data_IF_903888238448
#
_entry.id   IF_903888238448
#
_cell.length_a   1.000
_cell.length_b   1.000
_cell.length_c   1.000
_cell.angle_alpha   90.00
_cell.angle_beta   90.00
_cell.angle_gamma   90.00
#
_symmetry.space_group_name_H-M   'P 1'
#
loop_
_entity.id
_entity.type
_entity.pdbx_description
1 polymer ?
#
# COMPACT_ATOMS: atom_id res chain seq x y z
N UNK A 1 -5.50 15.75 12.08
CA UNK A 1 -5.03 15.94 11.05
C UNK A 1 -4.99 14.56 10.68
N UNK A 2 -5.60 14.32 9.15
CA UNK A 2 -4.82 13.35 8.26
C UNK A 2 -4.05 13.51 7.32
N UNK A 3 -2.79 13.06 7.06
CA UNK A 3 -1.53 13.29 5.89
C UNK A 3 -2.21 12.49 4.72
N UNK A 4 -2.17 13.05 3.65
CA UNK A 4 -2.80 12.68 2.29
C UNK A 4 -0.66 13.02 1.61
N UNK A 5 -0.62 11.95 0.67
CA UNK A 5 0.48 12.48 -0.29
C UNK A 5 0.09 12.05 -1.71
N UNK A 6 0.36 12.54 -3.02
CA UNK A 6 0.26 12.19 -3.99
C UNK A 6 1.59 11.78 -4.67
N UNK A 7 1.61 10.35 -4.44
CA UNK A 7 2.33 9.44 -5.19
C UNK A 7 3.24 9.74 -6.31
N UNK A 8 4.72 10.39 -6.42
CA UNK A 8 5.52 11.15 -7.57
C UNK A 8 4.75 12.00 -7.89
N UNK A 9 3.54 12.91 -7.44
CA UNK A 9 2.98 14.12 -7.92
C UNK A 9 1.65 13.28 -8.92
N UNK A 10 1.39 12.56 -8.93
CA UNK A 10 0.43 12.31 -9.55
C UNK A 10 -1.32 12.05 -8.11
N UNK A 11 -2.01 13.10 -8.87
CA UNK A 11 -2.75 13.64 -8.20
C UNK A 11 -4.05 12.26 -8.37
N UNK A 12 -3.92 11.17 -8.67
CA UNK A 12 -4.86 10.12 -9.04
C UNK A 12 -4.79 9.04 -7.75
N UNK A 13 -2.92 9.37 -8.05
CA UNK A 13 -2.35 8.26 -6.82
C UNK A 13 -2.04 8.75 -5.30
N UNK A 14 -3.47 9.07 -4.65
CA UNK A 14 -3.28 10.07 -3.10
C UNK A 14 -3.55 8.58 -2.26
N UNK A 15 -2.21 9.02 -1.12
CA UNK A 15 -2.11 7.88 -0.60
C UNK A 15 -2.61 8.47 1.04
N UNK A 16 -2.67 8.03 2.21
CA UNK A 16 -3.67 8.57 3.63
C UNK A 16 -2.32 7.88 4.85
N UNK A 17 -2.61 8.83 5.42
CA UNK A 17 -1.55 8.18 6.61
C UNK A 17 -2.95 7.69 7.67
N UNK A 18 -2.54 6.21 8.02
CA UNK A 18 -3.91 6.16 8.79
C UNK A 18 -3.08 5.43 9.79
N UNK A 19 -4.04 5.31 11.25
CA UNK A 19 -3.38 4.52 12.57
C UNK A 19 -4.20 3.62 12.52
N UNK A 20 -4.32 2.27 13.07
CA UNK A 20 -4.94 1.24 13.24
C UNK A 20 -5.07 1.31 14.86
N UNK A 21 -6.84 0.28 14.82
CA UNK A 21 -6.70 0.35 16.17
C UNK A 21 -5.94 -0.17 16.96
N UNK A 22 -4.78 -1.18 16.77
CA UNK A 22 -3.43 -1.71 17.48
C UNK A 22 -2.27 -0.62 17.51
N UNK A 23 -2.75 0.39 17.10
CA UNK A 23 -1.08 1.03 16.93
C UNK A 23 -0.28 1.63 16.02
N UNK A 24 -0.12 0.63 15.00
CA UNK A 24 0.16 0.50 14.29
C UNK A 24 0.20 1.74 13.17
N UNK A 25 0.91 2.14 12.36
CA UNK A 25 0.76 3.64 11.21
C UNK A 25 1.21 2.99 10.01
N UNK A 26 0.81 3.63 9.08
CA UNK A 26 1.16 3.37 7.04
C UNK A 26 0.31 4.02 6.60
N UNK A 27 0.52 4.11 5.68
CA UNK A 27 -0.02 4.42 4.31
C UNK A 27 -0.56 3.71 3.63
N UNK A 28 -2.30 4.01 3.25
CA UNK A 28 -3.27 3.07 2.79
C UNK A 28 -3.71 3.74 1.51
N UNK A 29 -3.98 3.63 0.38
CA UNK A 29 -4.43 3.85 -0.89
C UNK A 29 -6.06 5.08 -0.33
N UNK A 30 -5.90 5.69 -1.28
CA UNK A 30 -7.54 6.48 -0.96
C UNK A 30 -9.07 6.11 -1.19
N UNK A 31 -9.07 5.09 -2.03
CA UNK A 31 -10.20 4.36 -2.06
C UNK A 31 -10.26 3.07 -1.48
N UNK A 32 -9.33 2.90 -0.28
CA UNK A 32 -9.64 1.36 0.43
C UNK A 32 -10.28 1.91 1.67
N UNK A 33 -10.19 2.85 2.35
CA UNK A 33 -11.08 3.29 3.91
C UNK A 33 -12.77 3.52 2.88
N UNK A 34 -13.63 3.05 3.21
CA UNK A 34 -14.94 2.97 3.36
C UNK A 34 -15.79 3.93 4.44
N UNK A 35 -16.89 4.52 3.74
CA UNK A 35 -17.24 5.36 4.54
C UNK A 35 -18.76 4.61 4.78
N UNK A 36 -19.25 4.22 6.28
CA UNK A 36 -20.64 3.77 6.71
C UNK A 36 -21.21 4.50 7.64
N UNK A 37 -22.68 4.88 7.71
CA UNK A 37 -23.42 5.47 9.26
C UNK A 37 -22.14 6.99 9.40
N UNK A 38 -21.12 7.25 8.53
CA UNK A 38 -20.63 8.71 9.30
C UNK A 38 -19.06 8.02 9.85
N UNK A 39 -18.79 6.85 9.75
CA UNK A 39 -17.39 6.15 10.18
C UNK A 39 -16.79 5.89 8.68
N UNK A 40 -15.75 5.72 9.08
CA UNK A 40 -14.85 5.23 8.44
C UNK A 40 -14.33 4.00 8.89
N UNK A 41 -13.67 2.75 7.82
CA UNK A 41 -13.35 1.78 8.43
C UNK A 41 -12.83 1.25 6.96
N UNK A 42 -11.63 0.25 7.78
CA UNK A 42 -10.85 -1.10 6.97
C UNK A 42 -12.00 -2.16 6.03
N UNK A 43 -12.38 -2.28 5.08
CA UNK A 43 -13.17 -3.16 4.63
C UNK A 43 -12.30 -4.43 4.70
N UNK A 44 -10.94 -4.12 4.48
CA UNK A 44 -10.34 -5.29 4.63
C UNK A 44 -8.96 -5.15 5.41
N UNK A 45 -8.37 -6.50 5.59
CA UNK A 45 -6.70 -6.12 6.03
C UNK A 45 -5.88 -5.76 5.18
N UNK A 46 -5.23 -4.75 5.56
CA UNK A 46 -4.06 -3.94 4.58
C UNK A 46 -2.76 -3.98 5.62
N UNK A 47 -1.95 -4.72 4.95
CA UNK A 47 -0.59 -4.47 5.61
C UNK A 47 -0.05 -3.06 4.41
N UNK A 48 0.81 -1.75 5.55
CA UNK A 48 2.08 -1.14 4.70
C UNK A 48 3.25 -1.63 4.89
N UNK A 49 3.60 -3.06 4.74
CA UNK A 49 5.17 -3.29 4.80
C UNK A 49 5.45 -2.85 3.26
N UNK A 50 6.52 -2.48 3.27
CA UNK A 50 7.51 -2.46 1.97
C UNK A 50 8.48 -3.61 1.99
N UNK A 51 8.92 -4.10 0.66
CA UNK A 51 9.82 -5.26 0.56
C UNK A 51 11.10 -4.33 -0.07
N UNK A 52 11.94 -5.16 0.27
CA UNK A 52 13.45 -4.85 -0.09
C UNK A 52 13.88 -5.92 -1.27
N UNK A 53 13.70 -5.62 -2.60
CA UNK A 53 14.30 -6.05 -3.40
C UNK A 53 15.22 -5.57 -4.33
N UNK A 54 16.13 -6.65 -5.06
CA UNK A 54 17.45 -6.19 -5.51
C UNK A 54 16.86 -6.67 -7.29
N UNK A 55 17.51 -6.23 -8.49
CA UNK A 55 17.76 -6.42 -10.16
C UNK A 55 17.76 -8.12 -9.71
N UNK A 56 17.06 -8.93 -10.52
CA UNK A 56 17.28 -10.61 -10.55
C UNK A 56 16.12 -11.16 -9.38
N UNK A 57 15.44 -10.51 -8.64
CA UNK A 57 14.80 -11.43 -7.66
C UNK A 57 13.64 -11.65 -8.63
N UNK A 58 12.95 -12.59 -8.36
CA UNK A 58 11.66 -12.87 -8.50
C UNK A 58 10.74 -13.19 -8.16
N UNK A 59 9.86 -12.24 -8.30
CA UNK A 59 8.39 -11.71 -7.41
C UNK A 59 7.72 -12.67 -7.88
N UNK A 60 6.31 -12.76 -6.89
CA UNK A 60 4.60 -13.29 -7.97
C UNK A 60 4.16 -11.65 -7.33
N UNK A 61 3.31 -11.04 -8.16
CA UNK A 61 2.51 -10.37 -8.46
C UNK A 61 1.11 -10.30 -7.62
N UNK A 62 0.79 -9.83 -7.03
CA UNK A 62 -0.57 -10.20 -5.98
C UNK A 62 -1.63 -9.15 -6.49
N UNK A 63 -1.28 -7.56 -6.45
CA UNK A 63 -2.35 -6.93 -6.77
C UNK A 63 -1.67 -5.58 -7.06
N UNK A 64 -1.85 -4.42 -7.49
CA UNK A 64 -1.20 -3.36 -8.08
C UNK A 64 -2.13 -1.76 -7.39
N UNK A 65 -1.62 -1.02 -6.97
CA UNK A 65 -2.85 -0.33 -6.35
C UNK A 65 -1.66 1.22 -6.52
N UNK A 66 -2.05 2.42 -7.15
CA UNK A 66 -1.64 3.97 -6.84
C UNK A 66 -0.13 3.76 -7.34
N UNK A 67 0.11 2.76 -7.75
CA UNK A 67 2.02 2.83 -8.64
C UNK A 67 2.70 2.07 -7.77
N UNK A 68 2.15 1.41 -6.49
CA UNK A 68 2.73 0.09 -6.21
C UNK A 68 2.65 -1.23 -6.21
N UNK A 69 3.07 -2.33 -5.87
CA UNK A 69 2.97 -3.81 -6.66
C UNK A 69 2.50 -4.51 -5.04
N UNK A 70 1.85 -5.02 -4.84
CA UNK A 70 2.14 -6.02 -3.63
C UNK A 70 2.45 -7.45 -4.24
N UNK A 71 3.52 -8.04 -3.94
CA UNK A 71 4.64 -9.14 -4.15
C UNK A 71 4.28 -9.79 -2.88
N UNK A 72 5.12 -11.46 -3.46
CA UNK A 72 5.09 -12.60 -2.46
C UNK A 72 6.79 -12.66 -3.02
N UNK A 73 8.15 -12.82 -2.32
CA UNK A 73 9.04 -13.64 -2.84
C UNK A 73 8.98 -15.30 -2.76
N UNK A 74 9.41 -15.40 -3.39
CA UNK A 74 10.31 -17.02 -3.33
C UNK A 74 10.23 -17.86 -1.77
N UNK A 75 10.88 -16.72 -0.95
CA UNK A 75 10.93 -17.17 0.34
C UNK A 75 9.32 -16.68 0.95
N UNK A 76 8.36 -16.44 0.30
CA UNK A 76 7.36 -16.48 0.79
C UNK A 76 7.06 -14.85 2.02
N UNK A 77 8.25 -14.08 1.53
CA UNK A 77 7.86 -12.90 2.26
C UNK A 77 6.91 -12.09 1.06
N UNK A 78 5.63 -11.19 1.79
CA UNK A 78 4.96 -10.36 1.18
C UNK A 78 5.20 -8.52 1.74
N UNK A 79 5.38 -7.82 0.60
CA UNK A 79 5.41 -6.56 0.97
C UNK A 79 5.30 -5.72 -0.51
N UNK A 80 5.11 -4.98 -0.22
CA UNK A 80 4.41 -3.64 -1.33
C UNK A 80 5.94 -3.05 -1.89
N UNK A 81 6.26 -3.12 -3.29
CA UNK A 81 7.28 -2.86 -4.19
C UNK A 81 6.55 -1.40 -5.15
N UNK A 82 7.24 -0.35 -5.27
CA UNK A 82 7.11 0.70 -5.93
C UNK A 82 7.15 0.48 -7.48
N UNK A 83 6.24 0.47 -8.50
CA UNK A 83 6.26 -0.39 -9.87
C UNK A 83 7.38 0.19 -10.64
N UNK A 84 8.31 1.45 -10.24
CA UNK A 84 9.09 1.84 -10.89
C UNK A 84 10.57 0.84 -10.76
N UNK A 85 10.49 -0.16 -10.19
CA UNK A 85 11.01 -0.98 -10.02
C UNK A 85 11.63 -2.54 -10.57
N UNK A 86 10.74 -2.08 -11.43
CA UNK A 86 10.52 -3.36 -12.57
C UNK A 86 10.79 -3.30 -14.02
N UNK A 87 11.15 -1.47 -13.91
CA UNK A 87 11.71 -1.14 -15.25
C UNK A 87 13.33 -1.34 -15.49
#
# INVERSE_FOLDING_TARGET
>A
SGRSVAWEGNEDHIWLWAIGNDGREGWVAKDFPQHQNGKIFAPHDYNSIELSVVPGDELQVLEEVLGWVLCKTLKGELGWVPVRVFG
#
